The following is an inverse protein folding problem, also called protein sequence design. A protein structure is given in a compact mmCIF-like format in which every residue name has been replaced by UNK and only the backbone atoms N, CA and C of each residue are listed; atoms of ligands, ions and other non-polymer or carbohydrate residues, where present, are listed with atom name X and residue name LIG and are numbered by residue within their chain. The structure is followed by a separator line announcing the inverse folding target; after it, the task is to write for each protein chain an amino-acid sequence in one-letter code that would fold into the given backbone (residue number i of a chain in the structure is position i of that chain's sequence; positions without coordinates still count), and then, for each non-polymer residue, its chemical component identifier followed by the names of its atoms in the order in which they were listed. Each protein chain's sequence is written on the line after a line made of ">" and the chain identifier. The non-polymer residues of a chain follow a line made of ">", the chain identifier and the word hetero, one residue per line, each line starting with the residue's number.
data_IF_226419756662
#
_entry.id   IF_226419756662
#
_cell.length_a   1.000
_cell.length_b   1.000
_cell.length_c   1.000
_cell.angle_alpha   90.00
_cell.angle_beta   90.00
_cell.angle_gamma   90.00
#
_symmetry.space_group_name_H-M   'P 1'
#
loop_
_entity.id
_entity.type
_entity.pdbx_description
1 polymer ?
#
# COMPACT_ATOMS: atom_id res chain seq x y z
N UNK A 1 -46.88 -23.73 -46.91
CA UNK A 1 -46.78 -22.52 -46.61
C UNK A 1 -47.22 -21.63 -45.62
N UNK A 2 -46.25 -21.06 -44.09
CA UNK A 2 -45.62 -20.76 -44.37
C UNK A 2 -44.52 -20.80 -42.87
N UNK A 3 -43.24 -21.09 -42.77
CA UNK A 3 -42.46 -21.04 -41.21
C UNK A 3 -42.93 -19.66 -41.60
N UNK A 4 -42.29 -19.07 -39.81
CA UNK A 4 -42.04 -18.03 -38.89
C UNK A 4 -41.44 -18.28 -37.85
N UNK A 5 -40.26 -18.82 -37.07
CA UNK A 5 -39.60 -17.86 -36.62
C UNK A 5 -39.59 -16.81 -35.40
N UNK A 6 -39.24 -16.91 -34.61
CA UNK A 6 -37.87 -16.31 -33.82
C UNK A 6 -37.48 -16.53 -32.77
N UNK A 7 -37.25 -17.05 -32.02
CA UNK A 7 -36.72 -17.27 -30.63
C UNK A 7 -35.37 -16.20 -30.98
N UNK A 8 -35.56 -14.97 -29.46
CA UNK A 8 -34.78 -13.94 -29.12
C UNK A 8 -33.79 -14.30 -27.73
N UNK A 9 -32.87 -15.08 -28.02
CA UNK A 9 -31.87 -15.07 -26.58
C UNK A 9 -31.39 -13.64 -26.43
N UNK A 10 -32.07 -12.93 -25.32
CA UNK A 10 -31.47 -11.66 -24.85
C UNK A 10 -30.54 -12.30 -24.02
N UNK A 11 -28.79 -12.02 -24.68
CA UNK A 11 -27.84 -11.99 -24.11
C UNK A 11 -27.28 -10.81 -23.25
N UNK A 12 -27.56 -10.76 -22.07
CA UNK A 12 -27.10 -9.88 -20.76
C UNK A 12 -25.88 -9.82 -20.88
N UNK A 13 -24.83 -8.74 -21.50
CA UNK A 13 -23.61 -8.54 -21.27
C UNK A 13 -23.99 -7.83 -19.59
N UNK A 14 -23.70 -7.83 -18.89
CA UNK A 14 -23.29 -7.61 -18.00
C UNK A 14 -22.07 -6.72 -17.90
N UNK A 15 -22.12 -5.33 -18.03
CA UNK A 15 -21.10 -4.46 -17.80
C UNK A 15 -20.48 -4.53 -16.66
N UNK A 16 -19.34 -5.09 -16.84
CA UNK A 16 -18.45 -4.87 -15.49
C UNK A 16 -17.58 -3.67 -16.04
N UNK A 17 -18.72 -2.73 -15.05
CA UNK A 17 -17.98 -1.53 -14.96
C UNK A 17 -16.82 -1.75 -14.15
N UNK A 18 -15.72 -1.78 -14.43
CA UNK A 18 -14.45 -1.71 -13.86
C UNK A 18 -14.96 -0.42 -12.95
N UNK A 19 -14.67 -0.16 -12.06
CA UNK A 19 -14.59 0.39 -10.90
C UNK A 19 -13.60 0.70 -10.34
N UNK A 20 -12.90 1.75 -11.28
CA UNK A 20 -11.54 2.25 -11.22
C UNK A 20 -12.22 3.52 -9.96
N UNK A 21 -12.23 2.91 -8.31
CA UNK A 21 -12.37 3.86 -7.78
C UNK A 21 -11.52 4.68 -7.88
N UNK A 22 -11.42 5.92 -8.48
CA UNK A 22 -10.31 7.03 -8.29
C UNK A 22 -10.12 6.76 -6.73
N UNK A 23 -9.35 6.45 -6.64
CA UNK A 23 -8.46 6.82 -5.41
C UNK A 23 -8.15 7.97 -4.47
N UNK A 24 -9.30 8.57 -4.16
CA UNK A 24 -8.89 9.85 -3.81
C UNK A 24 -8.14 9.85 -2.55
N UNK A 25 -6.87 10.29 -2.85
CA UNK A 25 -5.78 9.75 -2.41
C UNK A 25 -5.52 10.76 -0.94
N UNK A 26 -6.07 9.84 0.21
CA UNK A 26 -6.41 10.11 1.64
C UNK A 26 -5.75 11.61 1.70
N UNK A 27 -6.58 12.47 1.97
CA UNK A 27 -5.88 13.62 2.57
C UNK A 27 -6.33 14.00 4.02
N UNK A 28 -4.89 13.96 4.62
CA UNK A 28 -5.24 14.65 6.06
C UNK A 28 -5.77 15.68 6.37
N UNK A 29 -7.04 16.11 7.29
CA UNK A 29 -7.96 17.46 7.26
C UNK A 29 -7.17 18.26 8.07
N UNK A 30 -6.91 19.55 7.38
CA UNK A 30 -6.17 20.48 7.84
C UNK A 30 -6.34 21.37 9.03
N UNK A 31 -7.90 21.29 9.64
CA UNK A 31 -8.32 21.18 11.09
C UNK A 31 -7.65 20.08 12.00
N UNK A 32 -7.25 19.06 11.43
CA UNK A 32 -6.90 18.42 12.17
C UNK A 32 -5.28 18.14 12.49
N UNK A 33 -5.06 18.68 11.67
CA UNK A 33 -2.91 19.68 11.56
C UNK A 33 -2.92 20.42 12.66
N UNK A 34 -4.05 21.21 11.96
CA UNK A 34 -3.91 22.55 13.59
C UNK A 34 -4.15 22.23 15.01
N UNK A 35 -4.64 21.51 14.95
CA UNK A 35 -5.13 21.03 16.53
C UNK A 35 -3.99 20.05 17.13
N UNK A 36 -3.30 19.57 16.35
CA UNK A 36 -2.11 18.90 16.29
C UNK A 36 -1.08 20.08 16.75
N UNK A 37 -0.82 20.83 16.29
CA UNK A 37 0.41 22.04 16.39
C UNK A 37 -0.36 22.48 17.17
N UNK A 38 -1.27 22.87 17.55
CA UNK A 38 -1.93 23.66 18.77
C UNK A 38 -1.96 23.23 20.39
N UNK A 39 -1.72 21.72 19.78
CA UNK A 39 -1.63 20.97 21.27
C UNK A 39 -0.26 20.93 21.88
N UNK A 40 0.98 21.40 21.09
CA UNK A 40 2.14 21.44 21.48
C UNK A 40 2.14 23.05 21.80
N UNK A 41 1.89 23.82 20.83
CA UNK A 41 2.10 25.24 21.05
C UNK A 41 0.55 26.12 21.53
N UNK A 42 0.00 25.79 22.48
CA UNK A 42 -1.09 26.53 22.92
C UNK A 42 -1.39 27.95 22.68
N UNK A 43 -0.24 28.89 22.69
CA UNK A 43 -0.74 30.13 22.41
C UNK A 43 -0.16 30.98 20.64
N UNK A 44 0.67 29.62 20.11
CA UNK A 44 0.89 30.47 18.69
C UNK A 44 -0.15 30.30 17.29
N UNK A 45 -0.27 31.54 16.74
CA UNK A 45 -1.09 31.25 15.48
C UNK A 45 -0.36 31.04 14.36
N UNK A 46 -1.36 30.44 13.05
CA UNK A 46 -0.94 29.37 12.35
C UNK A 46 -1.66 30.04 11.24
N UNK A 47 -0.95 30.89 9.93
CA UNK A 47 -1.91 31.67 8.75
C UNK A 47 -2.74 29.83 7.90
N UNK A 48 -2.97 29.69 7.11
CA UNK A 48 -4.11 28.89 6.75
C UNK A 48 -3.21 28.21 5.67
N UNK A 49 -2.38 29.06 5.04
CA UNK A 49 -1.36 28.33 4.37
C UNK A 49 -0.30 27.27 4.66
N UNK A 50 -0.17 28.23 5.82
CA UNK A 50 0.84 26.98 6.70
C UNK A 50 0.44 25.75 7.51
N UNK A 51 -0.45 25.47 7.81
CA UNK A 51 -1.30 24.78 7.76
C UNK A 51 -1.54 23.33 6.85
N UNK A 52 -1.99 24.07 5.60
CA UNK A 52 -2.16 23.34 4.25
C UNK A 52 -0.61 22.66 4.13
N UNK A 53 0.35 23.63 4.04
CA UNK A 53 1.53 23.32 3.73
C UNK A 53 2.36 21.78 5.09
N UNK A 54 1.83 21.87 5.95
CA UNK A 54 1.82 21.14 7.56
C UNK A 54 1.62 19.83 6.52
N UNK A 55 -0.01 19.99 6.52
CA UNK A 55 -0.90 18.88 6.29
C UNK A 55 -0.28 18.03 5.09
N UNK A 56 -0.29 18.63 3.87
CA UNK A 56 0.64 18.37 2.80
C UNK A 56 1.57 17.36 2.79
N UNK A 57 3.06 18.49 3.64
CA UNK A 57 4.30 17.43 4.42
C UNK A 57 3.62 15.95 5.40
N UNK A 58 2.79 16.00 6.09
CA UNK A 58 2.60 15.20 6.85
C UNK A 58 2.20 13.90 6.10
N UNK A 59 1.28 13.87 5.04
CA UNK A 59 0.72 13.13 3.97
C UNK A 59 2.39 12.44 3.73
N UNK A 60 3.10 13.46 2.64
CA UNK A 60 4.59 13.20 2.26
C UNK A 60 5.20 12.36 3.10
N UNK A 61 5.24 12.58 4.33
CA UNK A 61 5.82 11.86 5.69
C UNK A 61 4.86 10.56 5.93
N UNK A 62 4.08 10.73 5.90
CA UNK A 62 2.97 8.84 6.09
C UNK A 62 3.24 8.17 4.36
N UNK A 63 3.46 8.73 3.24
CA UNK A 63 3.64 7.76 2.01
C UNK A 63 5.49 7.49 2.07
N UNK A 64 5.84 8.22 2.34
CA UNK A 64 7.50 8.00 2.41
C UNK A 64 8.01 6.61 3.92
N UNK A 65 7.20 6.56 4.80
CA UNK A 65 7.80 5.85 6.10
C UNK A 65 6.87 4.34 5.58
N UNK A 66 6.02 4.69 4.89
CA UNK A 66 4.89 3.16 4.34
C UNK A 66 6.23 2.55 3.19
N UNK A 67 6.74 3.42 1.90
CA UNK A 67 7.66 3.19 1.46
C UNK A 67 8.97 2.51 2.07
N UNK A 68 9.56 3.20 2.43
CA UNK A 68 10.66 2.16 3.27
C UNK A 68 10.59 1.33 4.15
N UNK A 69 9.26 0.97 5.04
CA UNK A 69 9.18 0.13 5.73
C UNK A 69 8.60 -0.95 4.54
N UNK A 70 7.82 -0.64 2.95
CA UNK A 70 7.79 -2.08 2.75
C UNK A 70 8.74 -2.60 1.89
N UNK A 71 9.61 -2.01 2.01
CA UNK A 71 11.70 -2.28 0.93
C UNK A 71 11.69 -2.82 2.02
N UNK A 72 11.70 -2.50 3.21
CA UNK A 72 12.08 -3.17 4.83
C UNK A 72 11.73 -4.63 4.60
N UNK A 73 10.44 -4.87 4.42
CA UNK A 73 9.54 -6.04 4.74
C UNK A 73 10.03 -7.12 3.46
N UNK A 74 10.43 -6.31 2.41
CA UNK A 74 10.80 -6.96 0.65
C UNK A 74 11.85 -7.76 1.61
N UNK A 75 13.21 -6.91 1.69
CA UNK A 75 14.60 -7.74 2.15
C UNK A 75 14.33 -8.69 3.26
N UNK A 76 13.46 -8.29 4.50
CA UNK A 76 13.09 -9.74 4.99
C UNK A 76 13.11 -11.14 4.94
N UNK A 77 11.78 -10.99 4.09
CA UNK A 77 11.23 -12.17 3.19
C UNK A 77 12.15 -12.54 2.45
N UNK A 78 13.37 -11.50 1.57
CA UNK A 78 14.17 -12.28 0.82
C UNK A 78 15.30 -13.37 1.34
N UNK A 79 15.41 -12.52 2.77
CA UNK A 79 16.36 -13.13 3.70
C UNK A 79 16.26 -14.67 4.15
N UNK A 80 14.64 -14.75 4.41
CA UNK A 80 14.22 -16.06 5.19
C UNK A 80 14.41 -16.79 4.01
N UNK A 81 13.70 -16.59 2.63
CA UNK A 81 14.22 -18.03 2.06
C UNK A 81 15.51 -18.34 1.22
N UNK A 82 16.81 -17.38 1.47
CA UNK A 82 18.03 -17.82 1.68
C UNK A 82 18.70 -18.93 2.90
N UNK A 83 18.11 -18.82 3.80
CA UNK A 83 18.18 -19.43 5.33
C UNK A 83 17.68 -20.92 5.13
N UNK A 84 15.98 -20.87 4.34
CA UNK A 84 15.70 -22.18 4.44
C UNK A 84 16.16 -23.30 3.21
N UNK A 85 17.27 -22.80 2.35
CA UNK A 85 18.09 -23.48 0.90
C UNK A 85 18.93 -24.28 1.79
N UNK A 86 19.75 -24.14 3.03
CA UNK A 86 20.82 -24.42 3.34
C UNK A 86 20.74 -26.16 4.07
N UNK A 87 20.05 -26.38 4.82
CA UNK A 87 19.31 -27.74 5.35
C UNK A 87 18.73 -29.00 4.49
N UNK A 88 18.68 -28.72 3.10
CA UNK A 88 17.94 -29.80 1.98
C UNK A 88 18.63 -30.47 1.61
N UNK A 89 19.57 -31.42 2.27
CA UNK A 89 20.23 -32.25 1.51
C UNK A 89 19.20 -33.48 1.80
N UNK A 90 18.04 -33.59 0.53
CA UNK A 90 17.08 -34.78 0.35
C UNK A 90 16.77 -34.89 -1.30
N UNK A 91 17.18 -36.00 -1.66
CA UNK A 91 16.91 -36.58 -2.65
C UNK A 91 15.12 -36.32 -3.42
N UNK A 92 15.35 -36.56 -4.54
CA UNK A 92 13.85 -36.96 -5.56
C UNK A 92 12.15 -36.38 -5.07
N UNK A 93 12.22 -34.88 -6.42
CA UNK A 93 11.07 -36.09 -7.01
C UNK A 93 10.54 -35.16 -7.97
N UNK A 94 10.61 -35.11 -9.12
CA UNK A 94 10.08 -34.12 -10.53
C UNK A 94 8.85 -34.04 -10.44
N UNK A 95 8.66 -32.02 -10.58
CA UNK A 95 7.07 -32.22 -11.52
C UNK A 95 6.27 -31.23 -10.51
N UNK A 96 6.60 -30.02 -10.26
CA UNK A 96 5.55 -28.85 -10.20
C UNK A 96 5.81 -27.83 -11.22
N UNK A 97 5.13 -27.82 -12.54
CA UNK A 97 4.64 -26.82 -13.32
C UNK A 97 3.50 -26.05 -12.47
N UNK A 98 3.90 -24.87 -11.69
CA UNK A 98 2.40 -24.47 -12.02
C UNK A 98 2.98 -22.96 -11.15
N UNK A 99 2.24 -21.66 -11.25
CA UNK A 99 2.50 -20.53 -10.33
C UNK A 99 3.71 -20.16 -9.73
N UNK A 100 3.77 -19.07 -9.53
CA UNK A 100 3.26 -17.91 -9.55
C UNK A 100 4.02 -16.22 -9.39
N UNK A 101 4.20 -15.79 -10.35
CA UNK A 101 4.75 -14.74 -10.83
C UNK A 101 3.77 -13.72 -9.71
N UNK A 102 3.06 -13.99 -8.69
CA UNK A 102 2.95 -13.04 -7.70
C UNK A 102 3.39 -12.26 -7.14
N UNK A 103 3.75 -11.01 -7.19
CA UNK A 103 3.90 -10.08 -6.60
C UNK A 103 3.73 -10.65 -5.15
N UNK A 104 4.10 -11.38 -4.10
CA UNK A 104 4.08 -11.70 -2.94
C UNK A 104 3.85 -10.27 -2.11
N UNK A 105 2.23 -10.45 -1.89
CA UNK A 105 1.69 -8.81 -0.95
C UNK A 105 2.66 -9.03 0.10
N UNK A 106 4.14 -8.02 0.52
CA UNK A 106 4.58 -8.12 1.79
C UNK A 106 3.97 -7.63 2.98
N UNK A 107 3.44 -7.96 4.14
CA UNK A 107 2.69 -7.89 5.03
C UNK A 107 3.43 -6.21 5.40
N UNK A 108 3.46 -5.11 5.79
CA UNK A 108 4.02 -4.48 6.71
C UNK A 108 3.58 -4.34 7.81
N UNK A 109 4.72 -4.93 8.87
CA UNK A 109 5.17 -5.08 10.17
C UNK A 109 5.26 -3.66 11.21
N UNK A 110 4.56 -3.96 12.02
CA UNK A 110 5.88 -2.73 12.78
C UNK A 110 7.39 -2.71 13.54
N UNK A 111 7.70 -3.74 13.49
CA UNK A 111 9.18 -4.21 13.09
C UNK A 111 9.80 -3.41 11.98
N UNK A 112 9.26 -3.67 10.68
CA UNK A 112 9.82 -2.86 9.44
C UNK A 112 10.14 -1.63 10.10
N UNK A 113 8.95 -0.93 10.78
CA UNK A 113 8.69 0.59 10.77
C UNK A 113 9.88 1.06 11.43
N UNK A 114 9.79 0.34 12.95
CA UNK A 114 10.64 0.74 13.75
C UNK A 114 12.28 0.24 13.59
N UNK A 115 12.82 -0.28 12.37
CA UNK A 115 13.66 -0.25 11.52
C UNK A 115 13.94 0.92 10.76
N UNK A 116 13.30 1.86 10.50
CA UNK A 116 13.48 2.60 9.66
C UNK A 116 13.13 4.11 10.37
N UNK A 117 12.77 3.95 11.35
CA UNK A 117 12.06 5.19 12.04
C UNK A 117 13.70 6.01 12.24
N UNK A 118 14.77 5.61 12.30
CA UNK A 118 16.12 6.19 12.95
C UNK A 118 16.49 7.13 11.78
N UNK A 119 16.32 6.37 10.87
CA UNK A 119 17.01 6.87 9.63
C UNK A 119 15.76 7.94 8.47
N UNK A 120 14.41 7.83 8.84
CA UNK A 120 13.26 8.76 8.73
C UNK A 120 13.30 10.02 9.15
N UNK A 121 13.64 10.08 10.74
CA UNK A 121 13.74 10.97 11.57
C UNK A 121 15.02 11.87 11.39
N UNK A 122 16.17 11.54 10.64
CA UNK A 122 17.71 11.94 10.60
C UNK A 122 17.27 12.70 9.29
N UNK A 123 16.32 12.43 8.42
CA UNK A 123 15.93 13.07 7.10
C UNK A 123 15.27 14.53 7.50
N UNK A 124 14.48 14.02 8.65
CA UNK A 124 13.55 15.46 8.78
C UNK A 124 14.58 16.57 9.93
N UNK A 125 15.55 16.67 10.49
CA UNK A 125 16.37 17.32 11.32
C UNK A 125 16.92 18.80 10.84
#
# INVERSE_FOLDING_TARGET
>A
MRHTDTSAAGHGHTNRTSSTASSAAASIPTALTKQCLQLHFPGRRYTAEAVELASAFLKLLVIEARRRAAIEAECEAEAQINDDEEEGGGDNNQNQESESNRSSIVEIRADHIAKIAAELLLDLS
#
